data_IF_476449802119
#
_entry.id   IF_476449802119
#
_cell.length_a   1.000
_cell.length_b   1.000
_cell.length_c   1.000
_cell.angle_alpha   90.00
_cell.angle_beta   90.00
_cell.angle_gamma   90.00
#
_symmetry.space_group_name_H-M   'P 1'
#
loop_
_entity.id
_entity.type
_entity.pdbx_description
1 polymer ?
#
# COMPACT_ATOMS: atom_id res chain seq x y z
N UNK A 1 5.86 16.58 -4.25
CA UNK A 1 4.86 15.47 -3.13
C UNK A 1 6.13 15.00 -2.21
N UNK A 2 5.74 14.55 -0.85
CA UNK A 2 6.10 13.76 0.00
C UNK A 2 6.01 12.74 0.62
N UNK A 3 7.68 11.62 -0.21
CA UNK A 3 7.40 10.50 -0.54
C UNK A 3 7.32 9.51 0.91
N UNK A 4 6.49 8.72 0.71
CA UNK A 4 6.28 7.80 2.10
C UNK A 4 7.67 6.87 2.22
N UNK A 5 8.26 7.67 3.76
CA UNK A 5 9.47 6.83 4.37
C UNK A 5 9.51 6.64 5.72
N UNK A 6 10.06 5.22 5.95
CA UNK A 6 10.38 5.35 7.43
C UNK A 6 9.32 4.10 8.25
N UNK A 7 8.91 4.04 9.13
CA UNK A 7 7.90 2.91 9.51
C UNK A 7 6.66 2.87 9.17
N UNK A 8 5.76 1.84 8.02
CA UNK A 8 4.61 2.29 8.19
C UNK A 8 3.63 0.97 8.35
N UNK A 9 2.62 1.33 9.07
CA UNK A 9 1.92 0.11 9.96
C UNK A 9 0.91 -0.77 8.87
N UNK A 10 1.43 -1.47 8.31
CA UNK A 10 -0.04 -2.37 7.62
C UNK A 10 -1.12 -2.31 9.29
N UNK A 11 -2.00 -1.73 9.09
CA UNK A 11 -3.08 -1.78 9.94
C UNK A 11 -3.74 -2.43 9.72
N UNK A 12 -4.17 -3.22 11.10
CA UNK A 12 -5.27 -4.57 10.75
C UNK A 12 -6.52 -3.34 10.96
N UNK A 13 -8.01 -4.23 10.40
CA UNK A 13 -8.87 -4.02 10.86
C UNK A 13 -9.88 -4.30 11.02
N UNK A 14 -10.42 -3.98 12.21
CA UNK A 14 -11.67 -4.22 13.87
C UNK A 14 -13.04 -4.63 12.90
N UNK A 15 -13.70 -5.51 13.15
CA UNK A 15 -14.59 -5.93 12.80
C UNK A 15 -15.53 -6.35 13.91
N UNK A 16 -16.93 -6.61 13.68
CA UNK A 16 -17.49 -6.82 14.86
C UNK A 16 -18.56 -8.44 14.77
N UNK A 17 -19.09 -8.83 15.17
CA UNK A 17 -19.84 -10.05 15.16
C UNK A 17 -20.59 -10.07 13.98
N UNK A 18 -20.98 -9.37 13.30
CA UNK A 18 -21.83 -9.09 12.61
C UNK A 18 -20.94 -9.07 10.69
N UNK A 19 -19.66 -8.95 11.53
CA UNK A 19 -19.02 -8.83 10.43
C UNK A 19 -18.77 -6.99 9.99
N UNK A 20 -18.79 -6.41 10.72
CA UNK A 20 -19.00 -4.68 10.06
C UNK A 20 -17.61 -4.53 10.64
N UNK A 21 -17.46 -2.79 10.35
CA UNK A 21 -16.12 -2.33 10.21
C UNK A 21 -16.28 -1.08 11.63
N UNK A 22 -16.15 -1.69 12.79
CA UNK A 22 -15.37 -0.91 13.86
C UNK A 22 -14.85 0.52 13.80
N UNK A 23 -15.64 1.21 13.80
CA UNK A 23 -15.12 2.56 12.98
C UNK A 23 -14.75 3.28 14.34
N UNK A 24 -14.88 2.97 15.62
CA UNK A 24 -14.71 3.54 16.84
C UNK A 24 -12.93 3.60 17.09
N UNK A 25 -13.25 2.04 16.75
CA UNK A 25 -11.76 0.88 17.29
C UNK A 25 -10.55 1.39 16.01
N UNK A 26 -11.30 1.77 14.69
CA UNK A 26 -10.14 2.32 13.82
C UNK A 26 -9.21 3.67 14.56
N UNK A 27 -10.30 4.27 15.07
CA UNK A 27 -9.96 5.59 15.41
C UNK A 27 -8.97 5.70 16.64
N UNK A 28 -9.18 4.46 17.41
CA UNK A 28 -8.45 3.98 18.87
C UNK A 28 -6.72 3.59 17.92
N UNK A 29 -6.90 2.55 17.03
CA UNK A 29 -6.20 2.58 16.47
C UNK A 29 -4.82 3.50 15.59
N UNK A 30 -5.68 4.14 14.89
CA UNK A 30 -4.92 5.45 14.15
C UNK A 30 -4.31 6.30 15.34
N UNK A 31 -5.00 6.39 16.40
CA UNK A 31 -4.56 7.22 17.67
C UNK A 31 -3.32 7.17 18.27
N UNK A 32 -2.79 5.25 18.54
CA UNK A 32 -2.50 4.99 19.41
C UNK A 32 -0.76 5.08 17.70
N UNK A 33 -1.10 4.46 16.55
CA UNK A 33 -0.19 4.80 15.91
C UNK A 33 0.70 5.55 15.72
N UNK A 34 0.01 7.06 15.66
CA UNK A 34 0.24 8.29 15.61
C UNK A 34 1.30 9.00 17.28
N UNK A 35 0.45 8.36 17.93
CA UNK A 35 1.46 8.51 19.20
C UNK A 35 2.72 8.21 19.31
N UNK A 36 2.79 6.63 18.93
CA UNK A 36 4.02 5.96 18.88
C UNK A 36 4.91 6.85 17.77
N UNK A 37 4.63 7.44 16.68
CA UNK A 37 5.29 8.36 15.77
C UNK A 37 5.81 7.44 14.26
N UNK A 38 4.99 6.74 14.10
CA UNK A 38 5.13 5.86 12.91
C UNK A 38 5.04 7.14 12.01
N UNK A 39 5.52 6.52 10.62
CA UNK A 39 5.17 7.13 9.44
C UNK A 39 4.04 7.61 8.45
N UNK A 40 3.39 6.71 8.74
CA UNK A 40 2.50 6.14 8.12
C UNK A 40 1.61 4.59 8.09
N UNK A 41 0.05 4.72 7.84
CA UNK A 41 -0.43 3.73 7.70
C UNK A 41 -0.82 2.97 6.43
N UNK A 42 -0.73 1.92 6.29
CA UNK A 42 -1.10 1.41 5.07
C UNK A 42 -2.36 0.71 5.55
N UNK A 43 -3.71 1.22 5.27
CA UNK A 43 -4.98 0.27 5.14
C UNK A 43 -5.59 -0.46 4.06
N UNK A 44 -6.40 -1.02 4.71
CA UNK A 44 -6.99 -2.70 3.79
C UNK A 44 -5.91 -2.98 2.72
N UNK A 45 -4.57 -3.29 2.78
CA UNK A 45 -3.64 -4.21 3.08
C UNK A 45 -4.06 -5.86 2.88
N UNK A 46 -3.17 -6.74 2.96
CA UNK A 46 -3.47 -8.10 3.53
C UNK A 46 -3.75 -8.21 4.65
N UNK A 47 -2.69 -7.47 5.72
CA UNK A 47 -3.16 -7.67 6.87
C UNK A 47 -4.37 -6.61 7.65
N UNK A 48 -5.06 -5.87 6.86
CA UNK A 48 -6.12 -5.15 6.97
C UNK A 48 -7.26 -5.81 6.36
N UNK A 49 -7.19 -6.82 6.15
CA UNK A 49 -8.14 -7.60 5.00
C UNK A 49 -8.65 -7.35 4.15
N UNK A 50 -8.72 -5.97 3.42
CA UNK A 50 -8.90 -5.32 2.16
C UNK A 50 -10.04 -6.02 1.37
N UNK A 51 -8.79 -7.42 0.82
CA UNK A 51 -9.53 -8.28 -0.65
C UNK A 51 -10.75 -8.67 -0.11
N UNK A 52 -11.02 -9.03 1.26
CA UNK A 52 -12.09 -9.68 1.11
C UNK A 52 -13.22 -8.86 1.78
N UNK A 53 -13.10 -7.47 2.16
CA UNK A 53 -14.15 -6.77 2.54
C UNK A 53 -14.87 -5.84 1.17
N UNK A 54 -16.07 -5.57 1.02
CA UNK A 54 -16.72 -4.92 0.38
C UNK A 54 -16.16 -3.59 0.32
N UNK A 55 -16.12 -3.04 -1.07
CA UNK A 55 -15.84 -1.69 -1.19
C UNK A 55 -16.54 -0.68 0.00
N UNK A 56 -17.52 -0.59 -0.05
CA UNK A 56 -18.05 0.27 0.81
C UNK A 56 -17.74 0.55 2.46
N UNK A 57 -17.25 -0.50 2.65
CA UNK A 57 -16.58 -1.15 3.99
C UNK A 57 -14.97 -0.70 3.58
N UNK A 58 -14.76 -1.04 3.04
CA UNK A 58 -12.76 -0.18 2.55
C UNK A 58 -12.87 1.11 2.74
N UNK A 59 -13.78 1.93 1.88
CA UNK A 59 -14.38 3.50 1.64
C UNK A 59 -13.99 3.95 3.51
N UNK A 60 -14.98 3.50 4.04
CA UNK A 60 -15.39 3.73 5.76
C UNK A 60 -14.38 3.42 6.33
N UNK A 61 -13.27 2.97 6.18
CA UNK A 61 -11.79 2.79 6.85
C UNK A 61 -10.86 3.88 6.51
N UNK A 62 -10.79 3.97 5.40
CA UNK A 62 -10.32 5.53 4.67
C UNK A 62 -11.12 6.60 5.17
N UNK A 63 -12.05 6.71 5.18
CA UNK A 63 -12.69 7.80 5.74
C UNK A 63 -12.37 8.33 7.02
N UNK A 64 -13.05 6.91 8.11
CA UNK A 64 -12.41 6.73 9.34
C UNK A 64 -10.63 7.25 10.17
N UNK A 65 -10.08 6.50 9.31
CA UNK A 65 -8.57 7.09 9.58
C UNK A 65 -8.14 8.32 9.13
N UNK A 66 -8.53 8.73 8.01
CA UNK A 66 -8.40 9.71 7.46
C UNK A 66 -8.26 11.33 8.71
N UNK A 67 -9.58 11.15 9.48
CA UNK A 67 -10.31 12.02 10.35
C UNK A 67 -9.68 11.86 11.59
N UNK A 68 -9.58 10.66 12.21
CA UNK A 68 -8.32 10.61 13.31
C UNK A 68 -6.73 10.70 12.95
N UNK A 69 -6.13 10.76 11.79
CA UNK A 69 -5.14 10.86 11.49
C UNK A 69 -4.62 12.34 11.41
N UNK A 70 -5.76 13.17 11.56
CA UNK A 70 -5.64 14.87 11.74
C UNK A 70 -4.35 15.42 11.16
N UNK A 71 -3.66 14.56 9.86
CA UNK A 71 -2.21 15.17 9.64
C UNK A 71 -0.73 14.44 9.85
N UNK A 72 -0.87 14.13 11.45
CA UNK A 72 -0.11 13.30 12.24
C UNK A 72 0.92 12.35 11.76
N UNK A 73 0.00 11.77 10.96
CA UNK A 73 0.94 9.85 10.51
C UNK A 73 0.43 10.33 8.87
N UNK A 74 0.73 9.55 7.91
CA UNK A 74 0.67 9.74 6.83
C UNK A 74 -0.18 8.49 6.28
N UNK A 75 -1.65 8.57 5.47
CA UNK A 75 -2.50 7.28 5.06
C UNK A 75 -2.43 6.70 3.96
N UNK A 76 -1.76 5.69 3.39
CA UNK A 76 -1.87 5.16 2.52
C UNK A 76 -2.99 3.84 2.12
N UNK A 77 -4.17 4.16 1.06
CA UNK A 77 -5.09 3.39 1.43
C UNK A 77 -4.54 2.35 -0.33
N UNK A 78 -5.19 0.82 0.53
CA UNK A 78 -4.79 -0.44 -0.76
C UNK A 78 -6.04 0.13 -1.30
N UNK A 79 -5.95 -0.27 -2.79
CA UNK A 79 -7.35 0.38 -3.64
C UNK A 79 -7.12 -1.05 -4.82
N UNK A 80 -6.54 -2.27 -4.40
CA UNK A 80 -5.85 -3.55 -5.38
C UNK A 80 -7.56 -4.38 -5.10
N UNK A 81 -7.85 -4.73 -6.39
CA UNK A 81 -9.07 -5.51 -6.65
C UNK A 81 -8.71 -6.79 -7.64
N UNK A 82 -9.66 -7.19 -7.97
CA UNK A 82 -9.58 -8.30 -9.02
C UNK A 82 -9.55 -7.73 -10.16
N UNK A 83 -10.30 -6.83 -10.28
CA UNK A 83 -10.51 -6.28 -11.77
C UNK A 83 -9.93 -4.82 -12.01
N UNK A 84 -9.48 -4.19 -12.92
CA UNK A 84 -9.36 -2.57 -12.59
C UNK A 84 -10.40 -1.80 -12.77
N UNK A 85 -11.42 -1.77 -13.19
CA UNK A 85 -12.74 -1.12 -12.80
C UNK A 85 -12.88 -0.52 -11.27
N UNK A 86 -13.02 -1.81 -10.71
CA UNK A 86 -12.63 -1.95 -8.81
C UNK A 86 -11.95 -1.30 -8.44
N UNK A 87 -10.74 -1.32 -8.78
CA UNK A 87 -9.58 -0.52 -8.32
C UNK A 87 -9.67 1.06 -8.24
N UNK A 88 -10.25 1.17 -9.78
CA UNK A 88 -9.92 2.27 -10.38
C UNK A 88 -11.41 3.71 -9.79
N UNK A 89 -12.05 2.71 -9.31
CA UNK A 89 -13.60 3.32 -8.42
C UNK A 89 -12.98 3.10 -7.08
N UNK A 90 -12.35 2.42 -6.36
CA UNK A 90 -11.57 2.79 -5.09
C UNK A 90 -10.76 3.61 -4.81
N UNK A 91 -9.90 3.77 -5.62
CA UNK A 91 -8.69 4.71 -6.07
C UNK A 91 -9.64 6.37 -5.98
N UNK A 92 -10.56 6.34 -6.62
CA UNK A 92 -11.17 7.92 -6.70
C UNK A 92 -12.07 7.76 -5.27
N UNK A 93 -12.58 7.06 -4.79
CA UNK A 93 -13.06 6.93 -3.60
C UNK A 93 -11.78 7.39 -2.41
N UNK A 94 -10.77 6.58 -2.28
CA UNK A 94 -10.26 6.77 -1.79
C UNK A 94 -9.22 8.36 -1.57
N UNK A 95 -8.95 9.03 -2.77
CA UNK A 95 -8.90 10.59 -2.99
C UNK A 95 -9.90 11.57 -2.68
N UNK A 96 -11.42 11.36 -2.40
CA UNK A 96 -12.31 11.92 -2.10
C UNK A 96 -12.44 11.85 -0.75
N UNK A 97 -11.67 10.72 0.34
CA UNK A 97 -11.83 10.89 1.57
C UNK A 97 -10.61 10.96 1.84
N UNK A 98 -9.41 12.01 1.14
CA UNK A 98 -8.63 12.63 1.78
C UNK A 98 -7.68 12.12 2.20
N UNK A 99 -7.10 10.59 1.82
CA UNK A 99 -6.01 9.99 2.16
C UNK A 99 -4.38 10.81 0.86
N UNK A 100 -3.67 10.45 1.71
CA UNK A 100 -2.21 10.80 1.28
C UNK A 100 -1.56 9.93 -0.03
N UNK A 101 -1.87 8.91 -0.37
CA UNK A 101 -1.62 7.82 -1.31
C UNK A 101 -2.65 6.54 -1.67
N UNK A 102 -1.99 6.11 -2.52
CA UNK A 102 -2.78 4.94 -2.91
C UNK A 102 -1.82 3.78 -3.33
N UNK A 103 -2.26 2.76 -2.76
CA UNK A 103 -1.43 1.52 -3.25
C UNK A 103 -2.14 0.49 -4.17
N UNK A 104 -1.57 -0.36 -4.93
CA UNK A 104 -2.40 -1.32 -5.84
C UNK A 104 -1.75 -2.77 -5.54
N UNK A 105 -1.91 -3.67 -5.81
CA UNK A 105 -1.81 -5.32 -5.95
C UNK A 105 -2.55 -4.98 -7.55
N UNK A 106 -1.60 -6.01 -8.43
CA UNK A 106 -1.81 -6.31 -9.69
C UNK A 106 -3.46 -7.13 -9.72
N UNK A 107 -4.10 -7.80 -10.47
CA UNK A 107 -5.51 -7.91 -10.61
C UNK A 107 -5.07 -9.54 -9.88
N UNK A 108 -5.22 -10.30 -9.19
CA UNK A 108 -5.30 -11.28 -8.76
C UNK A 108 -6.44 -12.43 -8.97
N UNK A 109 -6.01 -13.62 -8.49
CA UNK A 109 -7.61 -14.67 -8.85
C UNK A 109 -7.29 -15.37 -10.09
N UNK A 110 -6.93 -13.94 -11.68
CA UNK A 110 -6.81 -14.20 -13.02
C UNK A 110 -5.07 -14.04 -12.89
N UNK A 111 -4.44 -14.70 -14.39
CA UNK A 111 -3.03 -14.02 -14.89
C UNK A 111 -3.29 -13.37 -16.01
N UNK A 112 -3.44 -12.17 -16.03
CA UNK A 112 -3.00 -11.79 -17.47
C UNK A 112 -1.65 -11.49 -17.61
N UNK A 113 -1.92 -11.01 -18.96
CA UNK A 113 -0.22 -10.89 -19.52
C UNK A 113 0.26 -9.82 -19.23
N UNK A 114 1.42 -9.47 -19.19
CA UNK A 114 2.17 -8.18 -18.92
C UNK A 114 1.74 -6.56 -18.77
N UNK A 115 1.75 -6.49 -20.35
CA UNK A 115 0.84 -5.38 -20.75
C UNK A 115 -0.60 -4.98 -19.98
N UNK A 116 -1.32 -6.33 -19.88
CA UNK A 116 -2.49 -6.10 -19.14
C UNK A 116 -2.38 -5.76 -17.69
N UNK A 117 -1.01 -6.43 -17.09
CA UNK A 117 -0.62 -5.69 -15.66
C UNK A 117 -0.60 -4.31 -15.47
N UNK A 118 0.58 -3.78 -16.85
CA UNK A 118 0.72 -2.25 -16.68
C UNK A 118 -0.37 -1.54 -17.09
N UNK A 119 -1.25 -2.22 -17.93
CA UNK A 119 -2.44 -1.14 -18.21
C UNK A 119 -3.31 -0.92 -17.15
N UNK A 120 -3.26 -1.86 -16.09
CA UNK A 120 -4.15 -1.82 -15.10
C UNK A 120 -3.74 -0.69 -14.12
N UNK A 121 -1.91 -0.53 -13.79
CA UNK A 121 -1.61 0.59 -12.75
C UNK A 121 -1.83 2.15 -13.57
N UNK A 122 -1.49 1.63 -15.01
CA UNK A 122 -1.91 3.13 -15.51
C UNK A 122 -2.97 3.48 -15.29
N UNK A 123 -4.38 2.59 -15.47
CA UNK A 123 -5.50 3.30 -15.23
C UNK A 123 -5.95 3.92 -14.17
N UNK A 124 -5.46 2.98 -12.81
CA UNK A 124 -5.03 3.96 -11.44
C UNK A 124 -4.91 4.89 -11.11
N UNK A 125 -3.38 5.19 -11.98
CA UNK A 125 -2.87 6.72 -11.85
C UNK A 125 -3.45 7.53 -12.66
N UNK A 126 -4.37 7.10 -14.05
CA UNK A 126 -4.82 8.06 -14.72
C UNK A 126 -6.23 8.56 -14.09
N UNK A 127 -6.89 7.74 -12.94
CA UNK A 127 -7.69 8.49 -12.40
C UNK A 127 -7.67 8.99 -11.04
N UNK A 128 -6.83 9.68 -10.76
CA UNK A 128 -6.15 10.17 -9.31
C UNK A 128 -4.87 10.98 -9.43
N UNK A 129 -5.31 12.24 -8.80
CA UNK A 129 -3.78 13.00 -8.84
C UNK A 129 -2.79 12.52 -7.72
N UNK A 130 -3.02 11.47 -7.05
CA UNK A 130 -2.78 10.78 -5.53
C UNK A 130 -1.54 10.49 -6.17
N UNK A 131 -0.36 10.33 -5.21
CA UNK A 131 1.04 8.96 -5.58
C UNK A 131 0.57 7.77 -5.73
N UNK A 132 0.93 6.80 -6.61
CA UNK A 132 1.21 5.35 -6.50
C UNK A 132 1.50 4.89 -6.17
N UNK A 133 1.63 4.07 -5.37
CA UNK A 133 2.33 2.72 -4.86
C UNK A 133 1.98 1.36 -5.60
N UNK A 134 2.72 0.81 -6.30
CA UNK A 134 2.99 -0.59 -6.97
C UNK A 134 3.03 -1.50 -5.71
N UNK A 135 1.86 -2.39 -5.14
CA UNK A 135 2.56 -3.71 -4.33
C UNK A 135 2.74 -4.82 -5.31
N UNK A 136 4.12 -5.17 -5.33
CA UNK A 136 4.15 -6.22 -5.54
C UNK A 136 3.89 -7.66 -4.27
N UNK A 137 3.38 -8.85 -3.92
CA UNK A 137 2.98 -9.61 -3.41
C UNK A 137 2.82 -10.96 -4.10
N UNK A 138 3.51 -11.70 -5.03
CA UNK A 138 3.07 -12.02 -5.85
C UNK A 138 2.56 -14.02 -5.64
N UNK A 139 2.92 -13.78 -3.69
CA UNK A 139 2.19 -15.40 -3.05
C UNK A 139 1.21 -15.12 -3.03
N UNK A 140 0.27 -13.99 -3.12
CA UNK A 140 -1.13 -13.73 -2.77
C UNK A 140 -1.88 -13.50 -4.01
N UNK A 141 -1.03 -12.51 -4.94
CA UNK A 141 -1.82 -11.84 -6.09
C UNK A 141 -1.82 -12.67 -7.27
N UNK A 142 -0.98 -14.04 -6.58
CA UNK A 142 -0.70 -14.96 -8.27
C UNK A 142 0.18 -14.46 -9.21
N UNK A 143 0.45 -13.09 -9.37
CA UNK A 143 1.13 -12.11 -10.33
C UNK A 143 2.23 -11.01 -9.45
N UNK A 144 3.26 -11.34 -10.22
CA UNK A 144 4.48 -10.65 -9.81
C UNK A 144 4.83 -9.36 -10.82
N UNK A 145 4.93 -8.28 -10.08
CA UNK A 145 5.39 -7.04 -11.24
C UNK A 145 7.03 -6.59 -11.18
N UNK A 146 7.68 -7.60 -11.97
CA UNK A 146 9.44 -7.77 -12.18
C UNK A 146 9.87 -6.20 -11.98
N UNK A 147 11.11 -6.09 -11.52
CA UNK A 147 12.27 -5.12 -11.85
C UNK A 147 11.59 -4.06 -13.18
N UNK A 148 11.81 -4.77 -14.45
CA UNK A 148 11.53 -4.20 -15.40
C UNK A 148 10.31 -3.90 -15.78
N UNK A 149 9.07 -4.65 -15.35
CA UNK A 149 7.79 -3.22 -15.30
C UNK A 149 7.66 -2.54 -14.78
N UNK A 150 8.50 -2.55 -13.66
CA UNK A 150 8.64 -1.34 -12.71
C UNK A 150 9.38 -0.29 -13.42
N UNK A 151 10.14 -0.51 -13.90
CA UNK A 151 11.39 0.19 -14.68
C UNK A 151 9.91 1.16 -15.91
N UNK A 152 9.29 0.60 -16.49
CA UNK A 152 8.27 1.48 -17.40
C UNK A 152 7.25 1.70 -16.78
N UNK A 153 6.87 1.39 -15.51
CA UNK A 153 5.94 2.33 -14.63
C UNK A 153 6.33 3.39 -13.91
N UNK A 154 7.53 3.03 -13.74
CA UNK A 154 8.15 4.57 -13.07
C UNK A 154 8.34 5.87 -14.43
N UNK A 155 8.05 5.48 -15.52
CA UNK A 155 7.75 6.94 -16.29
C UNK A 155 6.32 7.36 -15.94
N UNK A 156 5.33 6.45 -15.44
CA UNK A 156 4.04 7.43 -14.96
C UNK A 156 4.68 8.47 -14.17
N UNK A 157 3.75 9.45 -14.32
CA UNK A 157 4.41 11.03 -13.29
C UNK A 157 3.80 10.71 -12.22
N UNK A 158 2.76 10.54 -11.69
CA UNK A 158 2.45 9.69 -10.20
C UNK A 158 2.60 8.42 -9.86
N UNK A 159 2.98 7.83 -10.48
CA UNK A 159 3.64 6.38 -9.90
C UNK A 159 4.80 6.54 -9.32
N UNK A 160 5.17 6.68 -8.40
CA UNK A 160 6.18 7.23 -7.20
C UNK A 160 6.93 5.98 -6.62
N UNK A 161 6.66 4.97 -6.34
CA UNK A 161 7.08 3.70 -5.71
C UNK A 161 6.79 2.16 -5.76
N UNK A 162 6.99 1.56 -5.32
CA UNK A 162 6.98 -0.24 -4.74
C UNK A 162 7.24 -0.33 -3.68
N UNK A 163 5.56 -1.51 -3.05
CA UNK A 163 6.06 -1.74 -1.48
C UNK A 163 6.37 -3.72 -2.02
N UNK A 164 7.76 -4.27 -2.34
CA UNK A 164 8.00 -5.38 -2.18
C UNK A 164 7.63 -6.22 -1.12
N UNK A 165 6.82 -7.21 -1.38
CA UNK A 165 6.50 -8.45 -0.18
C UNK A 165 6.23 -9.83 -1.12
N UNK A 166 7.86 -10.08 -1.99
CA UNK A 166 7.98 -11.01 -2.57
C UNK A 166 8.62 -12.36 -2.08
N UNK A 167 8.95 -11.78 -0.66
CA UNK A 167 10.22 -12.57 0.10
C UNK A 167 11.49 -13.09 -0.75
N UNK A 168 11.50 -12.34 -1.84
CA UNK A 168 13.11 -12.56 -2.02
C UNK A 168 13.62 -11.49 -2.00
N UNK A 169 14.85 -11.41 -1.25
CA UNK A 169 16.04 -10.03 -1.10
C UNK A 169 16.27 -9.88 -2.20
N UNK A 170 16.45 -10.66 -3.28
CA UNK A 170 17.59 -10.22 -4.43
C UNK A 170 16.14 -9.67 -5.40
N UNK A 171 15.05 -9.75 -5.72
CA UNK A 171 14.16 -9.34 -5.93
C UNK A 171 14.31 -7.69 -5.90
N UNK A 172 13.92 -7.42 -4.59
CA UNK A 172 13.99 -6.18 -3.41
C UNK A 172 15.45 -5.26 -4.46
N UNK A 173 16.74 -6.18 -4.30
CA UNK A 173 17.74 -5.57 -4.32
C UNK A 173 18.15 -4.71 -6.20
N UNK A 174 16.95 -5.63 -6.84
CA UNK A 174 16.96 -5.27 -8.43
C UNK A 174 15.97 -4.15 -8.83
N UNK A 175 14.94 -4.27 -7.71
CA UNK A 175 14.16 -2.89 -7.90
C UNK A 175 14.98 -1.39 -7.33
N UNK A 176 16.25 -1.57 -6.44
CA UNK A 176 16.97 -0.72 -6.18
C UNK A 176 18.04 -0.18 -7.19
N UNK A 177 18.24 -1.15 -8.05
CA UNK A 177 19.24 -1.00 -8.56
C UNK A 177 18.83 -0.33 -9.69
N UNK A 178 17.66 -0.58 -10.53
CA UNK A 178 17.18 -0.40 -12.09
C UNK A 178 16.57 0.88 -11.67
N UNK A 179 15.39 1.03 -10.59
CA UNK A 179 14.41 2.42 -10.39
C UNK A 179 15.33 3.70 -10.17
N UNK A 180 14.97 4.43 -10.63
CA UNK A 180 15.21 6.38 -10.50
C UNK A 180 15.57 6.46 -8.92
N UNK A 181 16.37 6.90 -8.44
CA UNK A 181 16.76 7.41 -6.96
C UNK A 181 16.00 7.95 -6.20
N UNK A 182 14.97 8.96 -6.83
CA UNK A 182 13.69 9.67 -6.25
C UNK A 182 12.63 8.62 -6.24
N UNK A 183 12.91 7.63 -7.12
CA UNK A 183 11.77 5.94 -6.51
C UNK A 183 11.19 5.53 -5.67
N UNK A 184 10.52 5.00 -5.05
CA UNK A 184 10.46 5.07 -3.50
C UNK A 184 10.31 3.78 -3.67
N UNK A 185 11.33 2.86 -2.95
CA UNK A 185 11.50 1.29 -2.56
C UNK A 185 10.83 1.07 -0.57
N UNK A 186 9.88 0.30 -0.81
CA UNK A 186 9.64 0.13 0.29
C UNK A 186 9.56 -1.55 0.74
N UNK A 187 10.22 -1.88 1.78
CA UNK A 187 10.37 -3.70 2.24
C UNK A 187 8.90 -3.72 2.63
N UNK A 188 8.64 -4.80 2.27
CA UNK A 188 7.23 -5.71 2.92
C UNK A 188 7.42 -6.73 3.71
N UNK A 189 8.34 -7.26 3.86
CA UNK A 189 9.09 -8.50 4.54
C UNK A 189 9.77 -8.31 5.81
N UNK A 190 9.10 -8.82 6.88
CA UNK A 190 9.43 -8.16 8.45
C UNK A 190 11.23 -8.12 8.16
N UNK A 191 11.55 -9.78 8.11
CA UNK A 191 12.99 -10.31 8.20
C UNK A 191 13.88 -9.64 7.25
N UNK A 192 13.62 -8.65 6.15
CA UNK A 192 14.22 -8.15 4.98
C UNK A 192 14.38 -6.34 5.62
N UNK A 193 13.36 -5.93 6.70
CA UNK A 193 13.47 -4.50 6.93
C UNK A 193 15.11 -3.94 6.93
N UNK A 194 15.80 -4.36 8.22
CA UNK A 194 17.44 -3.98 8.62
C UNK A 194 18.06 -4.25 7.16
N UNK A 195 18.33 -4.75 6.35
CA UNK A 195 18.90 -5.05 5.05
C UNK A 195 18.68 -4.59 4.07
N UNK A 196 17.09 -4.09 3.79
CA UNK A 196 16.64 -3.29 2.85
C UNK A 196 17.39 -2.04 3.18
N UNK A 197 17.05 -1.54 4.79
CA UNK A 197 17.46 0.14 4.84
C UNK A 197 19.13 0.30 4.37
N UNK A 198 19.55 -0.46 4.68
CA UNK A 198 21.35 -0.05 4.44
C UNK A 198 21.68 -0.26 2.79
N UNK A 199 20.57 -1.41 2.19
CA UNK A 199 20.77 -1.01 0.83
C UNK A 199 20.43 -0.19 0.05
N UNK A 200 19.34 1.18 0.81
CA UNK A 200 18.90 2.13 0.34
C UNK A 200 17.42 1.89 0.27
N UNK A 201 16.69 0.74 0.38
CA UNK A 201 15.13 1.29 0.57
C UNK A 201 14.95 2.33 1.55
N UNK A 202 13.91 3.08 1.43
CA UNK A 202 13.36 4.20 1.62
C UNK A 202 12.21 4.14 3.16
N UNK A 203 11.62 2.87 2.99
CA UNK A 203 10.82 2.50 4.22
C UNK A 203 10.66 0.75 4.78
N UNK A 204 9.73 0.71 5.38
CA UNK A 204 9.56 -1.03 5.67
C UNK A 204 7.53 -0.88 5.65
N UNK A 205 6.80 -1.53 5.14
CA UNK A 205 5.22 -1.44 5.42
C UNK A 205 5.54 -3.06 6.48
N UNK A 206 5.07 -2.83 7.63
CA UNK A 206 4.97 -4.16 8.76
C UNK A 206 3.69 -4.53 9.27
N UNK A 207 3.52 -5.47 9.89
CA UNK A 207 2.30 -5.56 10.54
C UNK A 207 3.23 -5.80 12.16
N UNK A 208 4.07 -6.15 12.29
CA UNK A 208 4.16 -5.85 13.80
C UNK A 208 4.55 -4.69 14.40
N UNK A 209 4.40 -3.52 13.83
CA UNK A 209 3.80 -2.67 14.20
C UNK A 209 2.33 -2.02 14.41
N UNK A 210 1.74 -3.16 14.17
CA UNK A 210 0.24 -3.08 15.15
C UNK A 210 0.31 -2.83 16.44
N UNK A 211 1.63 -4.13 17.12
CA UNK A 211 1.70 -3.93 18.26
C UNK A 211 3.06 -3.71 19.03
N UNK A 212 3.87 -3.32 18.02
CA UNK A 212 4.88 -2.85 18.79
C UNK A 212 5.34 -1.37 17.86
N UNK A 213 5.14 -0.30 17.53
CA UNK A 213 5.45 0.40 16.76
C UNK A 213 6.10 1.56 17.47
N UNK A 214 7.06 1.29 18.43
CA UNK A 214 8.09 1.78 18.74
C UNK A 214 9.41 1.10 19.05
N UNK A 215 9.45 0.15 18.51
CA UNK A 215 10.57 -0.61 18.55
C UNK A 215 11.47 -1.29 17.20
#
# INVERSE_FOLDING_TARGET
>A
MSQLSGIITALVTPFDEEGEVKTDAIGDLVTFQAKAGVAGLFLCGTAGSGVIMRPDQRVEVFEEAVKYARGRVKILAHVGAASTEEAVGLAGSAEEAGVDAVGAVPPFFVKPDKESILNHFRAIAEAVELPVYVYNIPRNALNAVTPEMMLRLSEEPNIVGVKDSSRDFIHLLEYLRVLPDEFTVICGTDSYIYPAAVMGAKGAITGYANAFPDV
#
